data_IF_885270316032
#
_entry.id   IF_885270316032
#
_cell.length_a   1.000
_cell.length_b   1.000
_cell.length_c   1.000
_cell.angle_alpha   90.00
_cell.angle_beta   90.00
_cell.angle_gamma   90.00
#
_symmetry.space_group_name_H-M   'P 1'
#
loop_
_entity.id
_entity.type
_entity.pdbx_description
1 polymer ?
#
# COMPACT_ATOMS: atom_id res chain seq x y z
N UNK A 1 -0.34 -35.46 -14.74
CA UNK A 1 -0.93 -33.88 -15.37
C UNK A 1 -0.51 -32.65 -13.92
N UNK A 2 0.31 -31.92 -14.97
CA UNK A 2 0.82 -30.77 -13.71
C UNK A 2 -0.40 -29.32 -14.38
N UNK A 3 -1.44 -29.61 -13.65
CA UNK A 3 -2.03 -28.39 -13.43
C UNK A 3 -1.05 -26.85 -13.16
N UNK A 4 -0.84 -26.18 -14.69
CA UNK A 4 -0.21 -24.64 -14.41
C UNK A 4 -1.77 -24.30 -14.03
N UNK A 5 -1.57 -23.61 -12.65
CA UNK A 5 -2.10 -22.81 -12.23
C UNK A 5 -1.53 -21.58 -12.06
N UNK A 6 -1.99 -20.81 -13.66
CA UNK A 6 -2.44 -19.62 -13.29
C UNK A 6 -3.28 -18.85 -12.20
N UNK A 7 -3.02 -19.03 -10.98
CA UNK A 7 -2.87 -18.00 -9.75
C UNK A 7 -3.08 -16.71 -10.28
N UNK A 8 -4.45 -16.40 -10.94
CA UNK A 8 -5.15 -15.03 -10.90
C UNK A 8 -4.51 -14.50 -9.18
N UNK A 9 -3.62 -13.83 -9.31
CA UNK A 9 -2.61 -13.32 -8.07
C UNK A 9 -3.65 -12.18 -7.78
N UNK A 10 -4.64 -11.92 -7.35
CA UNK A 10 -5.46 -11.01 -6.75
C UNK A 10 -5.58 -11.16 -5.71
N UNK A 11 -4.17 -10.22 -4.81
CA UNK A 11 -4.47 -9.83 -4.01
C UNK A 11 -4.67 -8.47 -3.09
N UNK A 12 -5.53 -8.00 -2.45
CA UNK A 12 -5.52 -6.94 -1.65
C UNK A 12 -4.62 -7.15 -0.02
N UNK A 13 -3.78 -5.73 -0.17
CA UNK A 13 -2.86 -5.62 0.74
C UNK A 13 -3.59 -4.26 1.75
N UNK A 14 -4.35 -4.47 2.62
CA UNK A 14 -3.94 -3.52 3.69
C UNK A 14 -2.73 -2.91 4.62
N UNK A 15 -2.29 -1.49 3.72
CA UNK A 15 -1.63 -1.14 4.39
C UNK A 15 -1.77 0.05 5.35
N UNK A 16 -1.36 0.62 6.53
CA UNK A 16 -1.51 1.53 7.60
C UNK A 16 -0.01 2.48 7.54
N UNK A 17 -0.39 3.79 7.36
CA UNK A 17 1.01 4.59 7.50
C UNK A 17 0.22 6.13 7.95
N UNK A 18 1.05 6.50 8.35
CA UNK A 18 1.01 7.51 8.89
C UNK A 18 1.06 8.81 8.48
N UNK A 19 1.03 9.87 7.45
CA UNK A 19 1.15 11.00 7.17
C UNK A 19 1.41 12.52 8.00
N UNK A 20 2.59 12.78 8.29
CA UNK A 20 2.65 14.25 8.90
C UNK A 20 1.92 15.72 8.04
N UNK A 21 1.72 16.53 8.87
CA UNK A 21 1.36 17.84 8.26
C UNK A 21 2.47 18.10 7.50
N UNK A 22 3.92 18.20 7.18
CA UNK A 22 4.93 18.28 6.38
C UNK A 22 4.77 17.11 5.03
N UNK A 23 4.08 16.58 4.57
CA UNK A 23 3.74 15.87 3.64
C UNK A 23 4.80 14.41 3.63
N UNK A 24 5.57 14.11 4.83
CA UNK A 24 6.08 12.95 5.04
C UNK A 24 5.54 11.39 5.21
N UNK A 25 5.65 10.22 4.92
CA UNK A 25 5.10 9.23 5.41
C UNK A 25 6.03 8.21 6.24
N UNK A 26 5.56 8.52 8.35
CA UNK A 26 6.01 7.51 9.19
C UNK A 26 5.45 6.30 9.09
N UNK A 27 5.61 5.52 9.90
CA UNK A 27 4.71 4.30 10.80
C UNK A 27 4.58 3.47 9.16
N UNK A 28 5.13 2.84 8.46
CA UNK A 28 4.29 2.34 7.45
C UNK A 28 3.98 1.11 7.58
N UNK A 29 3.28 0.16 7.68
CA UNK A 29 3.16 -0.81 8.37
C UNK A 29 1.82 -1.82 7.16
N UNK A 30 2.05 -2.71 7.70
CA UNK A 30 0.47 -3.99 6.95
C UNK A 30 -0.01 -4.56 7.95
N UNK A 31 -1.25 -4.13 7.42
CA UNK A 31 -2.66 -4.13 8.56
C UNK A 31 -3.51 -5.42 7.86
N UNK A 32 -3.44 -5.40 6.55
CA UNK A 32 -3.85 -6.38 6.47
C UNK A 32 -2.38 -7.16 5.51
N UNK A 33 -2.10 -8.65 5.50
CA UNK A 33 -1.60 -9.21 4.10
C UNK A 33 -2.36 -9.99 3.37
N UNK A 34 -2.13 -10.05 1.79
CA UNK A 34 -2.62 -10.61 1.46
C UNK A 34 -2.37 -12.21 0.94
N UNK A 35 -1.93 -12.65 1.64
CA UNK A 35 -1.09 -13.75 2.08
C UNK A 35 -0.19 -14.43 1.19
N UNK A 36 0.80 -12.95 0.39
CA UNK A 36 1.60 -13.59 -0.27
C UNK A 36 2.60 -12.15 0.10
N UNK A 37 3.76 -12.69 0.43
CA UNK A 37 5.44 -11.76 1.46
C UNK A 37 5.73 -10.73 0.02
N UNK A 38 5.32 -11.37 -1.55
CA UNK A 38 5.88 -10.64 -2.61
C UNK A 38 4.77 -9.31 -2.63
N UNK A 39 3.81 -9.72 -2.87
CA UNK A 39 2.62 -8.37 -2.47
C UNK A 39 2.71 -7.83 -1.48
N UNK A 40 3.24 -7.81 -0.70
CA UNK A 40 3.24 -7.03 0.93
C UNK A 40 4.05 -6.06 0.61
N UNK A 41 5.95 -6.94 0.37
CA UNK A 41 7.13 -6.01 0.03
C UNK A 41 6.70 -4.71 -0.99
N UNK A 42 6.18 -4.92 -2.59
CA UNK A 42 5.89 -4.68 -3.54
C UNK A 42 4.99 -3.40 -2.45
N UNK A 43 4.35 -3.30 -2.15
CA UNK A 43 2.97 -2.83 -1.48
C UNK A 43 3.53 -1.87 -0.56
N UNK A 44 4.64 -2.13 -0.05
CA UNK A 44 5.44 -1.24 1.32
C UNK A 44 5.96 -0.24 0.19
N UNK A 45 7.27 -0.58 -0.84
CA UNK A 45 7.87 -0.68 -1.78
C UNK A 45 7.19 0.66 -2.39
N UNK A 46 5.78 0.55 -3.00
CA UNK A 46 4.97 1.61 -3.85
C UNK A 46 4.79 2.98 -3.12
N UNK A 47 4.54 2.44 -1.68
CA UNK A 47 3.99 3.32 -0.49
C UNK A 47 4.93 4.53 -0.57
N UNK A 48 6.18 3.61 -0.14
CA UNK A 48 7.64 4.27 -0.04
C UNK A 48 7.60 5.61 -1.55
N UNK A 49 7.77 4.12 -2.79
CA UNK A 49 8.20 5.20 -3.81
C UNK A 49 7.20 6.26 -4.57
N UNK A 50 6.00 6.07 -3.87
CA UNK A 50 5.16 6.81 -4.06
C UNK A 50 5.53 8.78 -2.83
N UNK A 51 5.53 8.50 -2.05
CA UNK A 51 6.98 9.63 -1.17
C UNK A 51 7.19 10.77 -1.79
N UNK A 52 7.42 12.76 -1.74
CA UNK A 52 6.30 12.83 -0.44
C UNK A 52 4.33 12.84 -1.07
N UNK A 53 4.15 12.34 -0.14
CA UNK A 53 2.55 12.82 -0.54
C UNK A 53 2.12 14.12 -0.50
N UNK A 54 0.46 14.82 -1.24
CA UNK A 54 0.69 16.27 -1.14
C UNK A 54 0.42 16.22 0.21
N UNK A 55 0.86 17.78 0.70
CA UNK A 55 0.55 18.12 2.29
C UNK A 55 -0.94 18.05 2.77
N UNK A 56 -1.09 17.81 4.17
CA UNK A 56 -2.61 17.78 4.50
C UNK A 56 -3.37 19.19 4.17
N UNK A 57 -4.60 19.03 4.09
CA UNK A 57 -5.57 19.94 4.01
C UNK A 57 -5.56 21.30 5.07
N UNK A 58 -4.72 22.19 5.27
CA UNK A 58 -5.22 22.84 6.17
C UNK A 58 -5.74 23.29 7.48
N UNK A 59 -7.19 22.92 7.05
CA UNK A 59 -8.60 22.93 7.40
C UNK A 59 -8.28 21.94 8.84
N UNK A 60 -7.28 20.73 8.65
CA UNK A 60 -7.04 19.63 9.15
C UNK A 60 -5.96 19.97 10.66
N UNK A 61 -6.29 21.00 11.56
CA UNK A 61 -5.54 21.16 12.27
C UNK A 61 -4.87 20.05 13.34
N UNK A 62 -4.18 18.51 12.52
CA UNK A 62 -3.89 17.43 13.04
C UNK A 62 -2.08 17.71 12.40
N UNK A 63 -1.51 17.18 13.52
CA UNK A 63 -0.02 17.50 13.05
C UNK A 63 0.10 16.08 12.34
N UNK A 64 -0.98 14.81 12.46
CA UNK A 64 -0.19 13.66 11.70
C UNK A 64 -1.77 13.32 11.42
N UNK A 65 -1.67 12.16 10.47
CA UNK A 65 -2.86 11.61 10.18
C UNK A 65 -2.67 10.05 10.05
N UNK A 66 -3.39 9.13 10.83
CA UNK A 66 -3.35 8.04 10.14
C UNK A 66 -3.97 7.33 9.09
N UNK A 67 -3.77 6.97 8.39
CA UNK A 67 -4.50 6.38 7.33
C UNK A 67 -4.20 4.79 6.39
N UNK A 68 -5.33 4.16 6.60
CA UNK A 68 -5.62 2.88 6.19
C UNK A 68 -5.87 2.95 4.55
N UNK A 69 -5.20 2.10 3.72
CA UNK A 69 -5.55 2.47 2.86
C UNK A 69 -5.29 1.21 1.80
N UNK A 70 -6.40 0.61 1.07
CA UNK A 70 -6.57 -1.10 0.73
C UNK A 70 -5.58 -0.83 -0.63
N UNK A 71 -4.28 -1.87 -0.78
CA UNK A 71 -3.85 -1.73 -2.81
C UNK A 71 -4.15 -2.80 -3.50
N UNK A 72 -4.80 -2.42 -4.17
CA UNK A 72 -5.58 -3.81 -4.75
C UNK A 72 -4.95 -4.31 -6.13
N UNK A 73 -3.70 -5.15 -5.99
CA UNK A 73 -3.01 -5.59 -6.70
C UNK A 73 -4.01 -6.24 -8.13
N UNK A 74 -3.95 -5.80 -9.13
CA UNK A 74 -4.20 -6.52 -9.94
C UNK A 74 -3.22 -6.70 -11.69
N UNK A 75 -2.53 -7.78 -11.15
CA UNK A 75 -1.14 -8.46 -12.93
C UNK A 75 -2.69 -8.14 -14.06
N UNK A 76 -2.13 -7.17 -14.48
CA UNK A 76 -2.71 -7.70 -16.06
C UNK A 76 -0.93 -8.01 -17.19
N UNK A 77 -1.56 -9.69 -17.09
CA UNK A 77 -0.72 -10.28 -18.22
C UNK A 77 -0.36 -9.07 -19.59
N UNK A 78 0.53 -8.51 -19.69
CA UNK A 78 0.94 -7.99 -20.92
C UNK A 78 1.00 -8.61 -21.45
N UNK A 79 0.03 -9.08 -22.49
CA UNK A 79 0.49 -10.01 -23.81
C UNK A 79 1.59 -9.68 -25.12
#
# INVERSE_FOLDING_TARGET
>A
MCQAKFRYLKGTVHIKFTILSNGKVEEVEVAHSSGYETLDKAAILAIKTATPFPPFPKAMRRESLRIEVPLVFKLIETK
#
